data_IF_472026987714
#
_entry.id   IF_472026987714
#
_cell.length_a   1.000
_cell.length_b   1.000
_cell.length_c   1.000
_cell.angle_alpha   90.00
_cell.angle_beta   90.00
_cell.angle_gamma   90.00
#
_symmetry.space_group_name_H-M   'P 1'
#
loop_
_entity.id
_entity.type
_entity.pdbx_description
1 polymer ?
#
# COMPACT_ATOMS: atom_id res chain seq x y z
N UNK A 1 22.88 -9.86 16.05
CA UNK A 1 20.92 -9.49 16.20
C UNK A 1 21.10 -7.86 15.10
N UNK A 2 20.70 -7.73 14.59
CA UNK A 2 20.06 -6.32 13.70
C UNK A 2 18.65 -5.84 14.57
N UNK A 3 19.01 -4.27 14.80
CA UNK A 3 17.99 -3.64 15.19
C UNK A 3 16.66 -3.59 14.32
N UNK A 4 15.98 -3.61 15.34
CA UNK A 4 14.30 -3.08 14.90
C UNK A 4 14.79 -1.70 14.42
N UNK A 5 15.06 -1.41 13.03
CA UNK A 5 14.44 0.18 12.37
C UNK A 5 13.04 0.38 12.77
N UNK A 6 13.01 1.99 13.42
CA UNK A 6 11.38 2.50 13.36
C UNK A 6 10.24 2.46 12.75
N UNK A 7 9.18 1.74 12.42
CA UNK A 7 8.09 2.12 12.07
C UNK A 7 7.94 3.39 11.51
N UNK A 8 8.30 3.85 10.04
CA UNK A 8 8.17 5.53 10.08
C UNK A 8 6.61 5.65 9.30
N UNK A 9 6.15 7.07 10.34
CA UNK A 9 4.73 7.73 10.20
C UNK A 9 5.62 8.69 9.19
N UNK A 10 4.83 8.72 7.66
CA UNK A 10 5.40 9.28 6.24
C UNK A 10 4.12 10.54 6.27
N UNK A 11 4.87 11.33 6.83
CA UNK A 11 4.50 12.88 6.33
C UNK A 11 5.14 13.92 5.77
N UNK A 12 4.71 14.13 4.66
CA UNK A 12 4.18 15.63 4.27
C UNK A 12 3.93 15.55 2.75
N UNK A 13 2.58 15.56 2.22
CA UNK A 13 2.35 16.56 1.29
C UNK A 13 2.91 18.17 0.92
N UNK A 14 3.26 17.98 -0.38
CA UNK A 14 3.47 19.56 -0.58
C UNK A 14 1.99 20.26 -0.90
N UNK A 15 2.03 21.49 -0.34
CA UNK A 15 0.58 21.99 -0.34
C UNK A 15 -0.31 21.70 0.92
N UNK A 16 -0.15 21.72 2.44
CA UNK A 16 -0.82 22.23 3.34
C UNK A 16 -1.93 21.07 4.33
N UNK A 17 -1.51 19.47 3.21
CA UNK A 17 -2.53 19.03 3.75
C UNK A 17 -1.72 17.48 4.70
N UNK A 18 -1.37 17.24 5.50
CA UNK A 18 -0.92 15.81 5.82
C UNK A 18 -1.06 15.01 5.46
N UNK A 19 -0.95 13.99 4.25
CA UNK A 19 -1.76 12.68 3.78
C UNK A 19 -0.57 11.57 4.33
N UNK A 20 -1.37 10.43 4.97
CA UNK A 20 -0.03 9.59 4.68
C UNK A 20 0.59 9.05 3.67
N UNK A 21 1.44 8.49 3.38
CA UNK A 21 2.18 8.19 1.76
C UNK A 21 1.86 7.05 1.56
N UNK A 22 1.93 6.56 0.46
CA UNK A 22 0.71 5.38 0.19
C UNK A 22 2.10 4.02 0.71
N UNK A 23 1.37 2.76 0.90
CA UNK A 23 1.32 1.75 1.39
C UNK A 23 0.78 0.67 0.06
N UNK A 24 2.23 -0.04 0.49
CA UNK A 24 2.76 -1.33 -0.71
C UNK A 24 3.55 -2.27 -0.72
N UNK A 25 4.67 -2.04 -1.84
CA UNK A 25 5.40 -3.28 -2.03
C UNK A 25 6.43 -2.87 -2.36
N UNK A 26 7.79 -2.59 -1.57
CA UNK A 26 8.64 -2.48 -2.37
C UNK A 26 9.91 -4.27 -2.73
N UNK A 27 9.78 -4.12 -4.66
CA UNK A 27 9.86 -5.16 -5.16
C UNK A 27 11.72 -5.32 -5.31
N UNK A 28 12.52 -4.40 -4.84
CA UNK A 28 13.85 -4.34 -4.96
C UNK A 28 14.78 -5.08 -3.14
N UNK A 29 13.75 -5.14 -2.17
CA UNK A 29 14.67 -5.74 -1.35
C UNK A 29 15.09 -7.05 -1.80
N UNK A 30 13.91 -7.90 -2.61
CA UNK A 30 14.15 -9.04 -2.54
C UNK A 30 13.79 -9.44 -3.60
N UNK A 31 15.07 -10.46 -4.09
CA UNK A 31 14.61 -10.48 -5.86
C UNK A 31 12.91 -11.85 -6.09
N UNK A 32 12.00 -11.34 -6.78
CA UNK A 32 10.74 -12.15 -6.97
C UNK A 32 9.88 -12.06 -6.04
N UNK A 33 10.29 -10.58 -4.98
CA UNK A 33 9.56 -10.96 -3.93
C UNK A 33 9.03 -9.53 -4.01
N UNK A 34 7.99 -9.27 -3.49
CA UNK A 34 7.30 -7.61 -3.02
C UNK A 34 7.60 -7.72 -1.22
N UNK A 35 7.96 -6.73 -0.94
CA UNK A 35 8.20 -6.85 0.41
C UNK A 35 7.45 -5.09 0.81
N UNK A 36 6.60 -5.37 1.65
CA UNK A 36 5.53 -4.35 2.77
C UNK A 36 6.67 -3.51 2.81
N UNK A 37 6.31 -1.94 2.31
CA UNK A 37 6.83 -1.38 2.57
C UNK A 37 6.05 0.14 2.27
N UNK A 38 6.31 1.04 2.85
CA UNK A 38 6.06 2.48 2.50
C UNK A 38 6.69 3.83 2.45
N UNK A 39 6.31 4.60 1.46
CA UNK A 39 7.00 5.73 0.66
C UNK A 39 6.27 6.93 0.63
N UNK A 40 6.93 8.14 -0.30
CA UNK A 40 6.14 8.98 0.36
C UNK A 40 6.38 9.42 -1.54
N UNK A 41 4.80 10.09 -2.13
CA UNK A 41 4.91 11.04 -2.81
C UNK A 41 4.46 11.82 -2.73
N UNK A 42 5.51 12.90 -4.22
CA UNK A 42 5.19 14.17 -3.73
C UNK A 42 4.88 14.84 -5.49
N UNK A 43 4.01 15.94 -6.06
CA UNK A 43 4.00 16.25 -6.99
C UNK A 43 4.71 17.26 -7.48
N UNK A 44 5.85 16.64 -8.50
CA UNK A 44 6.88 17.61 -9.30
C UNK A 44 6.22 18.47 -10.37
N UNK A 45 6.40 20.18 -10.52
CA UNK A 45 5.40 20.77 -10.89
C UNK A 45 6.34 20.98 -11.74
N UNK A 46 7.82 20.94 -12.06
CA UNK A 46 8.37 20.46 -13.60
C UNK A 46 8.09 19.89 -14.68
N UNK A 47 8.59 19.01 -13.12
CA UNK A 47 7.85 17.57 -14.92
C UNK A 47 6.78 17.31 -14.62
N UNK A 48 5.29 17.68 -13.95
CA UNK A 48 4.51 17.62 -14.33
C UNK A 48 3.96 16.29 -13.81
N UNK A 49 4.46 15.71 -12.68
CA UNK A 49 4.53 13.59 -12.24
C UNK A 49 4.31 14.20 -11.24
N UNK A 50 3.91 13.11 -11.09
CA UNK A 50 4.04 11.96 -9.18
C UNK A 50 5.41 11.41 -9.20
N UNK A 51 6.33 11.93 -8.41
CA UNK A 51 7.20 11.04 -7.88
C UNK A 51 7.30 10.45 -6.76
N UNK A 52 7.41 9.35 -6.62
CA UNK A 52 7.24 8.10 -5.38
C UNK A 52 9.26 8.10 -5.02
N UNK A 53 9.26 8.10 -4.06
CA UNK A 53 10.55 8.44 -3.13
C UNK A 53 10.72 7.45 -1.58
N UNK A 54 12.01 6.58 -1.95
CA UNK A 54 11.83 5.86 -0.49
C UNK A 54 12.94 6.60 0.31
N UNK A 55 11.74 7.11 1.16
CA UNK A 55 12.20 8.16 2.44
C UNK A 55 13.21 7.13 3.63
N UNK A 56 12.78 6.34 3.77
CA UNK A 56 13.62 5.05 4.48
C UNK A 56 14.91 4.55 4.35
N UNK A 57 15.15 4.48 2.70
CA UNK A 57 16.40 3.78 2.28
C UNK A 57 17.47 4.65 1.43
N UNK A 58 17.08 6.16 1.34
CA UNK A 58 17.89 6.73 1.04
C UNK A 58 19.60 6.65 1.01
N UNK A 59 20.44 6.41 0.32
CA UNK A 59 21.70 5.76 -0.38
C UNK A 59 21.79 4.60 0.23
N UNK A 60 21.49 3.44 0.42
CA UNK A 60 21.03 2.25 1.22
C UNK A 60 21.79 1.63 0.07
N UNK A 61 21.11 1.80 -0.96
CA UNK A 61 21.77 1.27 -2.45
C UNK A 61 21.05 0.14 -3.12
N UNK A 62 19.42 -0.23 -2.14
CA UNK A 62 18.47 -0.64 -3.08
C UNK A 62 18.03 -0.76 -4.37
N UNK A 63 17.91 0.93 -4.98
CA UNK A 63 18.03 0.69 -6.07
C UNK A 63 18.70 1.88 -6.35
N UNK A 64 18.90 2.30 -7.37
CA UNK A 64 20.00 3.14 -8.41
C UNK A 64 19.24 4.78 -7.97
N UNK A 65 18.19 5.31 -7.74
CA UNK A 65 17.18 6.42 -7.61
C UNK A 65 16.44 6.05 -6.64
N UNK A 66 16.60 5.95 -5.49
CA UNK A 66 15.30 6.14 -3.87
C UNK A 66 14.51 7.65 -4.02
N UNK A 67 15.27 8.62 -4.51
CA UNK A 67 14.64 9.79 -4.87
C UNK A 67 13.56 9.82 -5.86
N UNK A 68 13.74 9.03 -6.75
CA UNK A 68 12.71 8.86 -8.42
C UNK A 68 12.52 7.52 -8.56
N UNK A 69 11.86 6.79 -7.73
CA UNK A 69 11.55 5.47 -8.13
C UNK A 69 11.09 4.85 -9.07
N UNK A 70 11.64 3.96 -10.41
CA UNK A 70 11.54 3.70 -11.13
C UNK A 70 10.49 2.86 -11.20
N UNK A 71 9.43 2.91 -12.64
CA UNK A 71 7.95 2.30 -12.58
C UNK A 71 8.81 0.34 -12.47
N UNK A 72 7.83 0.12 -11.54
CA UNK A 72 7.45 -1.21 -10.60
C UNK A 72 8.88 -1.39 -9.69
N UNK A 73 9.87 -0.67 -9.32
CA UNK A 73 10.37 -0.76 -7.99
C UNK A 73 9.41 -1.09 -6.62
N UNK A 74 8.37 -0.11 -6.77
CA UNK A 74 7.52 0.00 -5.79
C UNK A 74 6.14 -0.13 -6.43
N UNK A 75 4.83 -1.16 -6.02
CA UNK A 75 3.36 -1.54 -5.99
C UNK A 75 3.34 -0.81 -5.19
N UNK A 76 1.93 -0.08 -5.29
CA UNK A 76 0.60 0.30 -4.08
C UNK A 76 0.04 -0.89 -4.00
N UNK A 77 -0.53 -1.48 -2.86
CA UNK A 77 -1.71 -2.14 -2.80
C UNK A 77 -2.48 -2.44 -3.94
N UNK A 78 -2.68 -1.94 -4.69
CA UNK A 78 -4.09 -2.07 -5.99
C UNK A 78 -3.38 -2.87 -7.11
N UNK A 79 -1.85 -1.70 -7.07
CA UNK A 79 -1.07 -2.21 -8.16
C UNK A 79 -0.96 -3.85 -8.23
N UNK A 80 -0.32 -3.96 -6.88
CA UNK A 80 0.04 -5.72 -6.61
C UNK A 80 -0.72 -6.46 -7.29
N UNK A 81 -2.54 -6.56 -6.44
CA UNK A 81 -3.40 -6.61 -6.34
C UNK A 81 -3.96 -6.80 -8.44
N UNK A 82 -3.64 -5.69 -8.89
CA UNK A 82 -4.13 -5.86 -10.61
C UNK A 82 -3.37 -7.11 -11.01
N UNK A 83 -1.71 -7.06 -10.59
CA UNK A 83 -0.73 -7.78 -11.34
C UNK A 83 -1.16 -9.23 -10.34
N UNK A 84 -1.08 -9.39 -9.67
CA UNK A 84 -1.51 -10.74 -8.85
C UNK A 84 -2.80 -11.63 -9.63
N UNK A 85 -4.05 -10.78 -9.92
CA UNK A 85 -5.47 -10.99 -10.49
C UNK A 85 -5.12 -11.23 -11.78
N UNK A 86 -3.99 -10.64 -12.49
CA UNK A 86 -4.01 -11.19 -13.97
C UNK A 86 -3.05 -12.05 -14.07
N UNK A 87 -2.50 -12.59 -13.15
CA UNK A 87 -1.16 -13.62 -12.88
C UNK A 87 -0.17 -13.71 -13.54
N UNK A 88 0.26 -12.27 -13.21
CA UNK A 88 1.78 -11.53 -13.52
C UNK A 88 2.35 -12.00 -12.69
N UNK A 89 2.50 -11.98 -11.46
CA UNK A 89 2.83 -12.30 -9.89
C UNK A 89 2.01 -13.18 -9.49
N UNK A 90 3.27 -14.22 -8.69
CA UNK A 90 2.64 -15.16 -7.97
C UNK A 90 2.41 -14.70 -6.48
N UNK A 91 1.17 -14.24 -5.75
CA UNK A 91 0.92 -13.32 -4.81
C UNK A 91 1.39 -13.98 -2.98
N UNK A 92 1.64 -15.20 -3.33
CA UNK A 92 2.39 -15.91 -2.45
C UNK A 92 3.80 -15.39 -2.20
N UNK A 93 4.42 -14.53 -3.21
CA UNK A 93 5.69 -14.09 -2.70
C UNK A 93 5.79 -12.14 -2.27
N UNK A 94 4.11 -12.11 -1.92
CA UNK A 94 4.19 -10.59 -1.25
C UNK A 94 4.12 -10.79 0.15
N UNK A 95 4.40 -10.15 1.26
CA UNK A 95 4.36 -10.53 2.57
C UNK A 95 5.54 -9.42 3.12
N UNK A 96 5.35 -9.44 4.36
CA UNK A 96 6.09 -8.77 5.40
C UNK A 96 7.08 -9.49 5.93
N UNK A 97 8.41 -9.30 5.69
CA UNK A 97 9.56 -10.31 6.23
C UNK A 97 9.46 -10.26 7.80
N UNK A 98 9.80 -11.88 8.36
CA UNK A 98 9.82 -12.07 9.02
C UNK A 98 8.51 -12.48 10.12
N UNK A 99 7.35 -12.28 9.62
CA UNK A 99 5.98 -12.50 10.22
C UNK A 99 5.65 -13.53 9.01
N UNK A 100 4.85 -14.89 9.42
CA UNK A 100 4.81 -15.76 8.57
C UNK A 100 3.26 -16.43 7.38
N UNK A 101 2.50 -15.31 8.42
CA UNK A 101 1.03 -14.98 8.22
C UNK A 101 0.61 -14.17 7.92
N UNK A 102 1.59 -12.94 7.72
CA UNK A 102 1.71 -11.89 7.00
C UNK A 102 2.29 -11.94 5.32
N UNK A 103 1.78 -12.66 4.65
CA UNK A 103 1.92 -13.01 3.42
C UNK A 103 0.72 -13.54 2.23
N UNK A 104 1.38 -13.19 0.97
CA UNK A 104 -0.13 -13.73 0.35
C UNK A 104 -1.09 -12.97 -0.15
N UNK A 105 -1.94 -13.43 -1.18
CA UNK A 105 -3.40 -12.16 -1.67
C UNK A 105 -3.67 -12.25 -0.34
N UNK A 106 -4.15 -11.86 0.58
CA UNK A 106 -4.88 -11.42 2.30
C UNK A 106 -3.73 -10.52 2.14
N UNK A 107 -2.43 -10.14 2.04
CA UNK A 107 -2.01 -9.35 2.21
C UNK A 107 -1.67 -8.34 1.35
N UNK A 108 -1.93 -8.37 -0.11
CA UNK A 108 -2.04 -7.79 -0.78
C UNK A 108 -2.92 -6.64 -0.78
N UNK A 109 -4.67 -7.13 -0.55
CA UNK A 109 -5.35 -6.92 -0.67
C UNK A 109 -5.78 -5.66 0.64
N UNK A 110 -4.98 -6.51 1.78
CA UNK A 110 -4.97 -5.64 3.27
C UNK A 110 -3.82 -3.90 2.63
N UNK A 111 -3.25 -4.41 2.22
CA UNK A 111 -2.32 -2.96 1.66
C UNK A 111 -3.24 -2.24 0.46
N UNK A 112 -4.04 -2.73 0.00
CA UNK A 112 -4.67 -2.08 -0.80
C UNK A 112 -5.85 -1.62 -0.33
N UNK A 113 -6.61 -1.75 1.12
CA UNK A 113 -7.37 -1.39 1.89
C UNK A 113 -6.62 -0.11 2.68
N UNK A 114 -5.71 -0.37 3.08
CA UNK A 114 -4.82 0.41 3.64
C UNK A 114 -4.21 1.61 2.69
N UNK A 115 -3.71 1.50 1.43
CA UNK A 115 -3.78 2.21 0.62
C UNK A 115 -4.88 3.37 0.35
N UNK A 116 -5.94 2.80 0.51
CA UNK A 116 -7.20 3.37 0.36
C UNK A 116 -7.54 4.35 1.03
N UNK A 117 -7.02 4.35 2.33
CA UNK A 117 -7.16 4.64 3.45
C UNK A 117 -6.00 6.12 3.34
N UNK A 118 -4.90 5.99 3.23
CA UNK A 118 -3.92 6.69 3.24
C UNK A 118 -4.37 7.89 2.01
N UNK A 119 -5.04 6.84 0.98
CA UNK A 119 -5.22 8.66 -0.25
C UNK A 119 -6.57 8.92 0.11
N UNK A 120 -7.34 8.40 1.18
CA UNK A 120 -8.59 9.39 2.06
C UNK A 120 -7.71 10.51 3.00
N UNK A 121 -6.59 10.53 3.16
CA UNK A 121 -5.83 10.97 4.37
C UNK A 121 -6.29 10.67 6.01
N UNK A 122 -6.46 9.42 5.92
CA UNK A 122 -6.20 8.64 7.25
C UNK A 122 -4.98 8.07 7.77
N UNK A 123 -4.64 8.81 8.68
CA UNK A 123 -2.76 7.98 8.99
C UNK A 123 -3.54 6.84 10.06
N UNK A 124 -3.17 5.90 9.16
CA UNK A 124 -3.30 4.67 9.81
C UNK A 124 -1.54 3.49 9.85
N UNK A 125 -1.69 3.17 11.29
CA UNK A 125 -0.28 2.22 11.72
C UNK A 125 0.30 0.78 10.23
N UNK A 126 0.93 0.74 10.13
CA UNK A 126 1.32 -0.49 9.07
C UNK A 126 0.77 -1.68 9.67
N UNK A 127 0.33 -1.70 10.86
CA UNK A 127 0.25 -2.83 11.20
C UNK A 127 -1.91 -2.99 11.35
N UNK A 128 -2.44 -1.51 11.17
CA UNK A 128 -3.63 -1.83 11.32
C UNK A 128 -4.22 -2.34 10.51
N UNK A 129 -5.16 -3.16 11.20
CA UNK A 129 -6.40 -4.20 10.66
C UNK A 129 -8.00 -3.68 10.91
N UNK A 130 -8.91 -3.72 9.63
CA UNK A 130 -9.59 -3.76 9.75
C UNK A 130 -10.33 -4.30 8.75
N UNK A 131 -12.53 -3.97 8.92
CA UNK A 131 -13.16 -4.49 7.71
C UNK A 131 -12.82 -6.04 7.78
N UNK A 132 -12.72 -6.62 6.45
CA UNK A 132 -12.28 -7.95 6.09
C UNK A 132 -11.19 -7.99 6.41
N UNK A 133 -9.85 -7.79 7.03
CA UNK A 133 -8.60 -7.94 6.54
C UNK A 133 -7.64 -9.14 7.21
N UNK A 134 -8.60 -9.48 8.46
CA UNK A 134 -8.97 -10.77 9.30
C UNK A 134 -9.16 -11.71 9.10
N UNK A 135 -10.61 -11.82 8.07
CA UNK A 135 -11.08 -12.57 7.51
C UNK A 135 -10.10 -13.40 6.35
N UNK A 136 -9.66 -12.30 5.69
CA UNK A 136 -8.72 -12.64 4.29
C UNK A 136 -7.57 -13.64 4.93
N UNK A 137 -6.78 -13.20 5.90
CA UNK A 137 -5.88 -13.79 6.38
C UNK A 137 -6.13 -15.21 6.94
N UNK A 138 -7.53 -15.17 7.70
CA UNK A 138 -7.96 -16.64 7.94
C UNK A 138 -8.04 -17.29 6.43
N UNK A 139 -8.92 -16.83 5.16
CA UNK A 139 -8.75 -17.69 4.14
C UNK A 139 -10.54 -17.88 4.47
N UNK A 140 -11.32 -16.87 5.37
CA UNK A 140 -12.70 -16.77 5.26
C UNK A 140 -13.31 -15.81 4.39
N UNK A 141 -12.66 -15.22 3.53
CA UNK A 141 -12.78 -14.34 2.78
C UNK A 141 -13.46 -15.47 1.48
N UNK A 142 -14.59 -14.57 -0.20
CA UNK A 142 -14.75 -15.19 -0.76
C UNK A 142 -14.71 -14.56 -2.14
N UNK A 143 -14.77 -14.67 -3.07
CA UNK A 143 -15.22 -13.87 -4.58
C UNK A 143 -16.17 -12.84 -4.69
N UNK A 144 -17.00 -12.51 -3.47
CA UNK A 144 -17.48 -11.52 -3.13
C UNK A 144 -16.32 -10.06 -2.73
N UNK A 145 -15.70 -10.62 -1.99
CA UNK A 145 -14.10 -9.75 -1.23
C UNK A 145 -13.07 -9.27 -2.45
N UNK A 146 -12.77 -10.57 -3.24
CA UNK A 146 -12.01 -10.20 -4.19
C UNK A 146 -12.73 -9.48 -5.30
N UNK A 147 -13.82 -9.81 -5.50
CA UNK A 147 -14.73 -7.92 -6.46
C UNK A 147 -14.33 -6.93 -6.00
N UNK A 148 -14.57 -6.60 -4.55
CA UNK A 148 -14.53 -5.57 -3.95
C UNK A 148 -13.15 -5.03 -4.14
N UNK A 149 -12.39 -5.60 -3.90
CA UNK A 149 -10.49 -5.40 -4.18
C UNK A 149 -10.18 -4.90 -5.47
N UNK A 150 -10.81 -5.61 -6.25
CA UNK A 150 -10.81 -5.47 -7.87
C UNK A 150 -11.33 -3.93 -8.17
N UNK A 151 -12.28 -3.71 -7.32
CA UNK A 151 -13.07 -2.24 -7.69
C UNK A 151 -12.34 -1.61 -7.02
N UNK A 152 -11.65 -1.68 -5.57
CA UNK A 152 -10.82 -0.52 -5.22
C UNK A 152 -9.44 -0.62 -5.94
N UNK A 153 -9.18 -1.60 -6.57
CA UNK A 153 -7.35 -1.17 -7.18
C UNK A 153 -7.78 -0.64 -8.54
N UNK A 154 -9.09 -0.90 -9.35
CA UNK A 154 -9.25 0.13 -10.12
C UNK A 154 -10.00 1.94 -9.55
N UNK A 155 -10.57 1.79 -8.36
CA UNK A 155 -10.69 3.00 -8.26
C UNK A 155 -9.77 4.04 -7.83
N UNK A 156 -8.76 3.54 -7.19
CA UNK A 156 -6.88 4.01 -7.02
C UNK A 156 -6.36 4.47 -8.34
N UNK A 157 -6.32 3.49 -8.83
CA UNK A 157 -5.98 3.64 -10.53
C UNK A 157 -6.33 4.99 -11.35
N UNK A 158 -7.85 5.53 -10.85
CA UNK A 158 -8.50 6.51 -11.76
C UNK A 158 -7.92 7.53 -10.97
N UNK A 159 -7.44 7.45 -9.79
CA UNK A 159 -7.35 8.70 -8.75
C UNK A 159 -8.40 9.67 -8.67
N UNK A 160 -9.67 9.49 -8.84
CA UNK A 160 -10.99 10.37 -8.57
C UNK A 160 -11.21 10.18 -7.05
N UNK A 161 -10.74 11.42 -6.52
CA UNK A 161 -11.39 11.61 -5.01
C UNK A 161 -12.63 11.25 -4.51
N UNK A 162 -13.34 11.55 -5.49
CA UNK A 162 -14.64 10.97 -4.61
C UNK A 162 -15.42 10.03 -4.80
N UNK A 163 -14.72 9.39 -5.94
CA UNK A 163 -14.85 7.70 -5.94
C UNK A 163 -14.15 7.31 -4.96
N UNK A 164 -13.35 7.37 -4.58
CA UNK A 164 -12.17 6.91 -3.57
C UNK A 164 -12.81 7.07 -1.98
N UNK A 165 -13.26 8.52 -1.78
CA UNK A 165 -14.17 8.59 -0.82
C UNK A 165 -15.57 7.87 -0.33
N UNK A 166 -15.78 7.78 -1.47
CA UNK A 166 -17.37 6.93 -1.54
C UNK A 166 -17.07 5.46 -1.03
N UNK A 167 -16.35 4.88 -1.73
CA UNK A 167 -15.61 3.91 -1.60
C UNK A 167 -15.11 3.52 0.15
N UNK A 168 -14.61 4.31 0.47
CA UNK A 168 -13.90 4.33 1.76
C UNK A 168 -14.76 3.95 2.54
N UNK A 169 -16.57 4.80 2.11
CA UNK A 169 -17.79 4.69 3.48
C UNK A 169 -18.05 3.56 3.29
N UNK A 170 -17.93 2.31 2.61
CA UNK A 170 -18.22 0.94 2.63
C UNK A 170 -18.15 0.25 3.86
N UNK A 171 -18.89 -0.89 4.07
CA UNK A 171 -19.02 -1.42 5.61
C UNK A 171 -17.73 -2.02 5.88
N UNK A 172 -16.91 -2.54 4.78
CA UNK A 172 -16.07 -3.44 4.96
C UNK A 172 -14.70 -3.11 4.12
N UNK A 173 -14.31 -1.61 3.94
CA UNK A 173 -13.33 -0.54 3.71
C UNK A 173 -13.02 0.62 4.99
N UNK A 174 -13.99 1.15 5.48
CA UNK A 174 -14.43 2.37 6.41
C UNK A 174 -13.57 1.71 7.57
N UNK A 175 -12.33 3.07 7.44
CA UNK A 175 -12.06 3.33 8.86
C UNK A 175 -12.53 3.20 9.62
N UNK A 176 -12.65 2.48 11.46
CA UNK A 176 -13.61 2.25 12.65
C UNK A 176 -13.17 4.00 13.45
N UNK A 177 -14.27 4.41 13.87
CA UNK A 177 -13.50 5.57 14.53
C UNK A 177 -13.17 5.12 15.62
N UNK A 178 -12.86 4.41 16.37
CA UNK A 178 -12.11 3.94 17.46
C UNK A 178 -10.05 3.77 16.91
N UNK A 179 -10.25 3.57 15.44
CA UNK A 179 -8.77 3.50 14.86
C UNK A 179 -8.58 5.15 14.60
N UNK A 180 -9.42 6.33 14.20
CA UNK A 180 -8.91 7.80 14.19
C UNK A 180 -8.46 8.30 15.33
N UNK A 181 -7.39 9.04 15.29
CA UNK A 181 -6.37 9.75 16.32
C UNK A 181 -7.26 10.99 16.94
#
# INVERSE_FOLDING_TARGET
MPSFHHPCLCVLAGAGDPGAGPCGFGTYFLEGRGVDHWITEYWDTDDRRWVRVDTEHLGNGYVEHPEDLAPGEFLTGGEAWVRYRAGLVDGQNFGVPGTDHAWGPAEISGNAVRDLAALCNREMLPWDEWGRMTAAYEGKTGPDYDHLIDTLANTCAEDDAQALSRLLGHEDLAVPDHMLK
#
